data_IF_898204284309
#
_entry.id   IF_898204284309
#
_cell.length_a   1.000
_cell.length_b   1.000
_cell.length_c   1.000
_cell.angle_alpha   90.00
_cell.angle_beta   90.00
_cell.angle_gamma   90.00
#
_symmetry.space_group_name_H-M   'P 1'
#
loop_
_entity.id
_entity.type
_entity.pdbx_description
1 polymer ?
#
# COMPACT_ATOMS: atom_id res chain seq x y z
N UNK A 1 20.04 -13.45 34.21
CA UNK A 1 19.09 -13.47 32.33
C UNK A 1 18.95 -11.55 33.25
N UNK A 2 19.01 -10.89 32.06
CA UNK A 2 18.76 -9.71 31.58
C UNK A 2 17.19 -9.52 30.87
N UNK A 3 16.25 -9.10 31.02
CA UNK A 3 15.25 -8.99 30.23
C UNK A 3 15.08 -7.51 29.67
N UNK A 4 15.84 -6.94 28.99
CA UNK A 4 15.85 -5.85 28.33
C UNK A 4 15.52 -6.34 26.71
N UNK A 5 14.18 -5.73 26.23
CA UNK A 5 13.81 -5.32 24.94
C UNK A 5 14.51 -5.73 23.83
N UNK A 6 13.69 -7.33 23.28
CA UNK A 6 13.81 -7.06 21.66
C UNK A 6 12.86 -6.13 20.91
N UNK A 7 13.30 -5.35 20.86
CA UNK A 7 12.44 -3.83 20.41
C UNK A 7 13.48 -3.03 19.64
N UNK A 8 14.46 -3.78 18.43
CA UNK A 8 14.76 -3.32 17.40
C UNK A 8 14.25 -2.17 16.73
N UNK A 9 14.42 -0.77 16.64
CA UNK A 9 14.47 0.47 15.87
C UNK A 9 13.67 0.28 14.75
N UNK A 10 12.48 -0.02 14.30
CA UNK A 10 11.94 0.03 13.14
C UNK A 10 12.41 1.09 11.66
N UNK A 11 13.49 1.43 10.92
CA UNK A 11 14.32 2.35 10.31
C UNK A 11 13.93 2.36 8.73
N UNK A 12 12.40 3.19 8.66
CA UNK A 12 12.40 3.55 7.29
C UNK A 12 13.00 3.72 6.16
N UNK A 13 14.38 4.13 6.63
CA UNK A 13 15.58 4.48 5.51
C UNK A 13 15.86 3.18 5.48
N UNK A 14 16.21 2.01 6.32
CA UNK A 14 16.49 1.06 6.13
C UNK A 14 15.87 0.55 5.34
N UNK A 15 14.52 0.39 5.63
CA UNK A 15 13.45 -0.25 4.75
C UNK A 15 13.61 0.19 2.77
N UNK A 16 12.76 1.43 2.92
CA UNK A 16 13.35 2.06 1.86
C UNK A 16 14.38 1.40 1.17
N UNK A 17 16.01 1.43 1.65
CA UNK A 17 17.17 1.07 1.03
C UNK A 17 16.52 -0.29 0.49
N UNK A 18 16.40 -1.26 1.45
CA UNK A 18 16.73 -3.29 0.91
C UNK A 18 15.57 -3.22 0.10
N UNK A 19 14.37 -2.14 -0.07
CA UNK A 19 13.08 -2.32 -1.22
C UNK A 19 13.75 -1.84 -2.70
N UNK A 20 15.25 -0.91 -2.48
CA UNK A 20 16.07 -0.39 -3.46
C UNK A 20 17.17 -1.04 -3.72
N UNK A 21 17.77 -1.91 -3.12
CA UNK A 21 18.49 -3.20 -3.21
C UNK A 21 17.89 -4.26 -3.63
N UNK A 22 17.52 -4.66 -3.49
CA UNK A 22 16.44 -5.72 -3.93
C UNK A 22 15.89 -5.28 -5.19
N UNK A 23 15.59 -4.26 -5.35
CA UNK A 23 15.22 -3.52 -7.04
C UNK A 23 16.21 -3.89 -8.08
N UNK A 24 17.79 -3.49 -7.60
CA UNK A 24 19.11 -3.52 -8.39
C UNK A 24 19.14 -4.95 -8.18
N UNK A 25 19.12 -5.54 -7.05
CA UNK A 25 19.78 -7.35 -7.18
C UNK A 25 19.29 -8.34 -8.23
N UNK A 26 17.67 -8.09 -8.30
CA UNK A 26 17.24 -9.33 -9.19
C UNK A 26 15.91 -8.76 -9.90
N UNK A 27 15.64 -7.52 -8.97
CA UNK A 27 14.06 -7.21 -8.89
C UNK A 27 12.85 -7.30 -9.72
N UNK A 28 12.47 -8.81 -9.51
CA UNK A 28 11.63 -9.09 -10.12
C UNK A 28 10.23 -8.33 -9.87
N UNK A 29 9.60 -7.75 -11.06
CA UNK A 29 8.59 -6.69 -10.65
C UNK A 29 7.40 -7.53 -10.06
N UNK A 30 7.12 -8.78 -9.97
CA UNK A 30 6.34 -9.05 -9.31
C UNK A 30 6.56 -8.94 -7.34
N UNK A 31 7.87 -8.98 -7.00
CA UNK A 31 7.97 -9.06 -5.72
C UNK A 31 7.75 -6.88 -5.24
N UNK A 32 8.43 -6.40 -6.16
CA UNK A 32 8.52 -4.63 -6.21
C UNK A 32 6.61 -4.56 -5.95
N UNK A 33 5.78 -4.97 -6.62
CA UNK A 33 4.34 -5.12 -6.49
C UNK A 33 3.96 -5.35 -5.41
N UNK A 34 4.31 -6.76 -4.28
CA UNK A 34 3.99 -7.49 -3.83
C UNK A 34 4.41 -6.22 -1.97
N UNK A 35 5.81 -5.59 -2.49
CA UNK A 35 5.83 -5.10 -1.30
C UNK A 35 5.48 -3.60 -1.44
N UNK A 36 4.94 -3.46 -2.09
CA UNK A 36 3.88 -2.04 -2.48
C UNK A 36 2.82 -2.09 -2.03
N UNK A 37 1.75 -3.30 -1.98
CA UNK A 37 0.84 -3.66 -1.63
C UNK A 37 0.55 -4.12 -0.58
N UNK A 38 1.58 -5.00 0.34
CA UNK A 38 1.92 -5.28 1.38
C UNK A 38 2.31 -4.29 2.20
N UNK A 39 2.61 -3.16 1.97
CA UNK A 39 2.93 -1.85 2.63
C UNK A 39 1.87 -0.86 2.90
N UNK A 40 0.74 -1.16 1.63
CA UNK A 40 -0.51 -0.57 2.05
C UNK A 40 -1.18 -0.99 3.15
N UNK A 41 -1.48 -2.46 2.80
CA UNK A 41 -2.07 -3.10 3.66
C UNK A 41 -1.68 -3.35 5.19
N UNK A 42 -0.37 -2.87 5.71
CA UNK A 42 0.29 -2.62 7.13
C UNK A 42 -0.20 -1.50 7.87
N UNK A 43 -0.27 -0.55 6.43
CA UNK A 43 -0.24 1.18 7.40
C UNK A 43 -1.89 1.25 7.47
N UNK A 44 -2.96 0.04 6.92
CA UNK A 44 -4.56 0.17 7.51
C UNK A 44 -4.30 -0.88 8.90
N UNK A 45 -3.32 -1.95 8.58
CA UNK A 45 -3.36 -2.43 10.29
C UNK A 45 -2.59 -1.84 11.37
N UNK A 46 -1.64 -0.48 11.22
CA UNK A 46 -1.22 0.26 11.95
C UNK A 46 -2.33 0.57 12.53
N UNK A 47 -2.96 1.40 11.72
CA UNK A 47 -3.94 2.88 11.83
C UNK A 47 -4.78 1.80 12.73
N UNK A 48 -5.62 0.68 12.35
CA UNK A 48 -6.62 0.26 13.28
C UNK A 48 -6.55 -0.33 14.97
N UNK A 49 -4.47 -0.30 15.33
CA UNK A 49 -4.25 -0.98 16.62
C UNK A 49 -3.39 0.77 16.95
N UNK A 50 -3.49 1.44 16.65
CA UNK A 50 -2.51 2.79 17.25
C UNK A 50 -3.78 3.85 16.99
N UNK A 51 -4.05 4.59 15.68
CA UNK A 51 -4.48 5.47 15.22
C UNK A 51 -3.17 6.05 15.03
N UNK A 52 -3.25 7.13 13.91
CA UNK A 52 -2.25 7.77 13.43
C UNK A 52 -2.68 8.79 13.15
N UNK A 53 -1.93 10.31 13.67
CA UNK A 53 -2.76 11.90 13.68
C UNK A 53 -1.22 12.23 12.95
N UNK A 54 -1.34 12.20 12.00
CA UNK A 54 0.20 12.30 11.24
C UNK A 54 -0.61 12.81 9.79
N UNK A 55 -0.49 13.80 8.93
CA UNK A 55 -0.66 14.03 7.89
C UNK A 55 0.50 13.51 6.60
N UNK A 56 1.71 13.17 7.59
CA UNK A 56 2.17 12.83 6.26
C UNK A 56 2.56 11.72 5.97
N UNK A 57 1.95 10.82 7.55
CA UNK A 57 2.11 9.45 6.94
C UNK A 57 0.66 9.25 5.89
N UNK A 58 -0.28 9.76 5.93
CA UNK A 58 -1.43 9.72 5.14
C UNK A 58 -0.72 9.71 3.50
N UNK A 59 0.05 11.04 3.25
CA UNK A 59 0.75 10.87 2.38
C UNK A 59 1.35 10.25 1.57
N UNK A 60 1.96 9.67 2.60
CA UNK A 60 3.10 8.38 2.12
C UNK A 60 2.78 7.36 1.82
N UNK A 61 1.20 7.11 2.59
CA UNK A 61 0.29 5.95 2.12
C UNK A 61 -0.04 6.11 0.70
N UNK A 62 -0.57 7.54 0.48
CA UNK A 62 -1.19 7.66 -1.18
C UNK A 62 -0.21 7.56 -1.92
N UNK A 63 1.21 7.65 -1.62
CA UNK A 63 2.33 7.47 -2.53
C UNK A 63 2.44 6.82 -2.73
N UNK A 64 2.38 5.66 -1.96
CA UNK A 64 2.87 4.36 -2.02
C UNK A 64 1.92 3.43 -2.43
N UNK A 65 0.31 3.98 -2.51
CA UNK A 65 -0.62 3.05 -3.39
C UNK A 65 -0.37 3.51 -4.59
N UNK A 66 -0.29 4.73 -5.23
CA UNK A 66 0.50 5.35 -6.29
C UNK A 66 1.21 4.18 -7.04
N UNK A 67 2.40 4.39 -6.38
CA UNK A 67 3.45 3.45 -6.57
C UNK A 67 3.10 1.62 -6.45
N UNK A 68 2.32 1.09 -6.30
CA UNK A 68 1.33 0.02 -6.15
C UNK A 68 1.00 -0.22 -7.45
N UNK A 69 0.02 0.83 -7.31
CA UNK A 69 -0.75 0.77 -8.96
C UNK A 69 0.55 0.69 -9.75
N UNK A 70 1.21 1.71 -10.50
CA UNK A 70 2.23 1.40 -11.00
C UNK A 70 3.35 0.17 -11.33
N UNK A 71 3.33 -0.84 -10.36
CA UNK A 71 4.19 -1.47 -10.24
C UNK A 71 3.27 -2.89 -10.70
N UNK A 72 1.31 -2.96 -10.19
CA UNK A 72 1.15 -4.17 -10.81
C UNK A 72 0.43 -4.30 -12.32
N UNK A 73 0.63 -2.39 -13.00
CA UNK A 73 0.35 -2.84 -14.23
C UNK A 73 1.40 -3.15 -15.16
N UNK A 74 2.87 -3.03 -14.57
CA UNK A 74 3.74 -3.43 -14.92
C UNK A 74 3.92 -5.19 -15.18
N UNK A 75 3.30 -5.78 -14.95
CA UNK A 75 3.19 -7.10 -14.47
C UNK A 75 2.14 -7.48 -15.56
N UNK A 76 2.43 -9.02 -16.45
CA UNK A 76 1.71 -9.50 -17.31
C UNK A 76 0.34 -9.64 -16.55
N UNK A 77 -0.48 -9.66 -17.74
CA UNK A 77 -1.98 -9.64 -16.84
C UNK A 77 -2.54 -10.83 -16.11
N UNK A 78 -2.18 -12.14 -16.08
CA UNK A 78 -2.54 -13.12 -15.00
C UNK A 78 -1.93 -12.77 -14.12
N UNK A 79 -0.64 -11.95 -13.65
CA UNK A 79 -0.09 -12.15 -12.57
C UNK A 79 -0.92 -10.44 -11.41
N UNK A 80 -1.66 -10.23 -12.46
CA UNK A 80 -1.80 -8.60 -11.80
C UNK A 80 -3.31 -8.91 -11.26
N UNK A 81 -3.75 -10.00 -11.42
CA UNK A 81 -5.53 -10.53 -10.92
C UNK A 81 -5.69 -10.76 -9.05
N UNK A 82 -4.59 -11.05 -8.66
CA UNK A 82 -3.86 -11.22 -6.93
C UNK A 82 -3.86 -9.83 -6.40
N UNK A 83 -2.96 -8.63 -7.11
CA UNK A 83 -2.76 -7.99 -6.92
C UNK A 83 -3.98 -7.15 -6.59
N UNK A 84 -4.95 -6.73 -7.63
CA UNK A 84 -6.21 -5.85 -7.59
C UNK A 84 -7.54 -6.20 -6.42
N UNK A 85 -7.27 -7.68 -6.23
CA UNK A 85 -8.18 -8.00 -4.85
C UNK A 85 -7.76 -7.24 -4.18
N UNK A 86 -6.30 -7.12 -3.69
CA UNK A 86 -5.91 -6.39 -2.47
C UNK A 86 -5.97 -5.21 -2.66
N UNK A 87 -5.83 -4.38 -3.63
CA UNK A 87 -5.30 -2.79 -3.79
C UNK A 87 -7.10 -2.34 -4.03
N UNK A 88 -8.22 -2.84 -4.38
CA UNK A 88 -9.67 -2.92 -4.08
C UNK A 88 -9.67 -2.73 -2.98
N UNK A 89 -9.61 -4.20 -1.76
CA UNK A 89 -9.34 -3.54 -0.29
C UNK A 89 -9.02 -2.52 0.29
N UNK A 90 -7.88 -2.32 -0.13
CA UNK A 90 -7.17 -0.97 0.41
C UNK A 90 -7.64 0.16 -0.03
N UNK A 91 -8.23 0.36 -1.01
CA UNK A 91 -9.02 1.54 -1.58
C UNK A 91 -9.94 2.06 -0.57
N UNK A 92 -11.18 0.86 -0.43
CA UNK A 92 -12.50 0.29 0.12
C UNK A 92 -12.01 1.07 1.64
N UNK A 93 -10.85 0.22 1.95
CA UNK A 93 -10.90 0.55 3.63
C UNK A 93 -10.10 2.43 3.58
N UNK A 94 -9.34 3.14 2.83
CA UNK A 94 -8.96 4.32 2.61
C UNK A 94 -10.68 5.26 2.85
N UNK A 95 -11.49 4.92 2.29
CA UNK A 95 -13.17 5.98 2.09
C UNK A 95 -13.83 6.15 3.77
N UNK A 96 -12.69 5.18 4.99
CA UNK A 96 -12.99 5.31 6.38
C UNK A 96 -12.29 6.09 7.27
N UNK A 97 -11.03 6.66 7.06
CA UNK A 97 -10.08 7.18 7.20
C UNK A 97 -10.50 8.75 7.84
N UNK A 98 -10.56 9.42 6.93
CA UNK A 98 -10.82 10.88 6.48
C UNK A 98 -9.54 11.55 5.56
N UNK A 99 -8.77 12.79 5.87
CA UNK A 99 -7.43 13.64 5.35
C UNK A 99 -7.88 12.74 4.01
N UNK A 100 -8.98 13.05 2.78
CA UNK A 100 -8.98 12.96 1.62
C UNK A 100 -8.10 11.57 1.14
N UNK A 101 -7.62 11.11 1.78
CA UNK A 101 -7.06 9.29 1.45
C UNK A 101 -8.02 8.50 0.34
N UNK A 102 -9.54 8.73 0.82
CA UNK A 102 -10.37 7.83 -0.35
C UNK A 102 -10.05 8.22 -1.20
N UNK A 103 -10.80 9.71 -1.67
CA UNK A 103 -10.54 10.49 -2.88
C UNK A 103 -9.41 10.32 -3.46
N UNK A 104 -8.39 10.80 -3.22
CA UNK A 104 -7.14 10.30 -3.93
C UNK A 104 -6.64 8.99 -4.23
N UNK A 105 -7.03 8.01 -3.64
CA UNK A 105 -7.16 6.51 -3.96
C UNK A 105 -7.92 6.52 -4.90
N UNK A 106 -8.88 6.95 -5.36
CA UNK A 106 -10.37 6.99 -5.95
C UNK A 106 -9.56 7.39 -7.54
N UNK A 107 -8.92 8.53 -7.21
CA UNK A 107 -8.68 9.44 -8.42
C UNK A 107 -7.49 8.46 -9.18
N UNK A 108 -6.42 7.83 -7.83
CA UNK A 108 -5.42 7.27 -8.45
C UNK A 108 -5.80 6.42 -9.14
N UNK A 109 -7.00 5.49 -8.72
CA UNK A 109 -7.56 4.13 -9.40
C UNK A 109 -7.84 4.40 -10.95
N UNK A 110 -8.84 5.44 -11.09
CA UNK A 110 -9.11 6.20 -12.05
C UNK A 110 -8.20 6.43 -13.06
N UNK A 111 -6.99 7.21 -12.62
CA UNK A 111 -6.10 7.41 -13.25
C UNK A 111 -5.44 6.40 -14.08
N UNK A 112 -5.50 5.28 -13.23
CA UNK A 112 -4.80 4.04 -14.05
C UNK A 112 -5.45 3.11 -15.00
N UNK A 113 -7.11 3.61 -15.24
CA UNK A 113 -7.68 3.26 -16.17
C UNK A 113 -8.18 2.16 -15.58
N UNK A 114 -8.79 2.01 -14.44
CA UNK A 114 -9.35 1.37 -13.98
C UNK A 114 -10.52 1.58 -13.23
N UNK A 115 -11.51 1.02 -13.63
CA UNK A 115 -13.27 1.23 -13.25
C UNK A 115 -13.56 1.01 -11.90
N UNK A 116 -14.54 2.16 -11.34
CA UNK A 116 -14.97 2.21 -10.28
C UNK A 116 -15.94 1.45 -10.13
N UNK A 117 -15.10 -0.08 -9.60
CA UNK A 117 -15.96 -0.90 -8.97
C UNK A 117 -17.63 -0.88 -7.99
N UNK A 118 -18.70 -1.17 -9.07
CA UNK A 118 -19.68 -0.39 -8.14
C UNK A 118 -20.14 -1.27 -6.95
N UNK A 119 -19.83 -0.16 -5.82
CA UNK A 119 -20.21 -0.34 -4.10
C UNK A 119 -21.67 -0.21 -4.62
N UNK A 120 -22.30 -0.08 -4.99
CA UNK A 120 -24.02 -0.63 -4.64
C UNK A 120 -24.66 -1.63 -3.62
N UNK A 121 -24.56 -0.68 -1.93
CA UNK A 121 -25.26 -1.81 -1.20
C UNK A 121 -26.28 -2.72 -1.66
N UNK A 122 -26.18 -3.87 -1.06
CA UNK A 122 -27.84 -4.56 -1.03
C UNK A 122 -28.63 -4.10 -0.07
N UNK A 123 -29.69 -3.32 -0.21
CA UNK A 123 -30.75 -3.49 0.88
C UNK A 123 -30.98 -3.09 1.87
#
# INVERSE_FOLDING_TARGET
>A
MNPADVRKPVSVAKAKKAISDYKKALGQPEGLAELAVFYCEEAFNLLTWRGVEDESFYDALVRMFEQALKYVLALPQGQQVAFWVRLEQVRHQGQNIGWGVGEDFDQLWADAGLAAGASTPPG
#
